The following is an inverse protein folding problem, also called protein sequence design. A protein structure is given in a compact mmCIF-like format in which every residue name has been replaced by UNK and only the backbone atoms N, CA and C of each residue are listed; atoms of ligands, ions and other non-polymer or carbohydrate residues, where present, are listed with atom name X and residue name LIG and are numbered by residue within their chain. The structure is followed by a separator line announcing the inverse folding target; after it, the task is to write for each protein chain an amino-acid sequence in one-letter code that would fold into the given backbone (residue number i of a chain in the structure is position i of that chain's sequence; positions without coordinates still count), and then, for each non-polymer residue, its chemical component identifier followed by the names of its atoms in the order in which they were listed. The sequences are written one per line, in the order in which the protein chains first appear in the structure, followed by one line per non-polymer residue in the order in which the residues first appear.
data_IF_154577146331
#
_entry.id   IF_154577146331
#
_cell.length_a   1.000
_cell.length_b   1.000
_cell.length_c   1.000
_cell.angle_alpha   90.00
_cell.angle_beta   90.00
_cell.angle_gamma   90.00
#
_symmetry.space_group_name_H-M   'P 1'
#
loop_
_entity.id
_entity.type
_entity.pdbx_description
1 polymer ?
#
# COMPACT_ATOMS: atom_id res chain seq x y z
N UNK A 1 -45.85 0.74 -28.66
CA UNK A 1 -45.09 0.65 -27.05
C UNK A 1 -43.82 0.58 -26.66
N UNK A 2 -44.23 -0.76 -26.57
CA UNK A 2 -42.79 -1.89 -26.26
C UNK A 2 -41.23 -1.18 -26.52
N UNK A 3 -41.31 -1.89 -27.97
CA UNK A 3 -40.25 -1.20 -29.01
C UNK A 3 -39.46 0.23 -28.42
N UNK A 4 -40.29 1.33 -28.18
CA UNK A 4 -40.07 2.30 -27.86
C UNK A 4 -39.60 2.65 -26.29
N UNK A 5 -40.18 2.12 -25.45
CA UNK A 5 -39.95 2.06 -23.81
C UNK A 5 -38.98 1.36 -24.22
N UNK A 6 -38.41 0.14 -25.01
CA UNK A 6 -36.85 -0.32 -25.28
C UNK A 6 -36.00 0.33 -25.43
N UNK A 7 -35.92 0.85 -26.22
CA UNK A 7 -35.00 2.09 -26.58
C UNK A 7 -35.04 3.47 -25.86
N UNK A 8 -35.48 4.07 -25.45
CA UNK A 8 -35.86 4.75 -24.24
C UNK A 8 -34.70 4.24 -23.05
N UNK A 9 -35.08 3.43 -22.60
CA UNK A 9 -34.91 2.44 -21.26
C UNK A 9 -33.32 2.42 -21.63
N UNK A 10 -32.71 1.83 -22.90
CA UNK A 10 -31.51 1.68 -23.31
C UNK A 10 -30.41 2.98 -24.01
N UNK A 11 -31.17 3.89 -24.01
CA UNK A 11 -30.69 5.31 -24.26
C UNK A 11 -30.43 5.92 -22.85
N UNK A 12 -31.36 5.81 -22.18
CA UNK A 12 -31.29 6.13 -20.55
C UNK A 12 -29.84 5.70 -20.18
N UNK A 13 -29.93 4.15 -20.23
CA UNK A 13 -28.61 3.06 -19.36
C UNK A 13 -27.44 4.00 -20.41
N UNK A 14 -27.44 3.84 -21.63
CA UNK A 14 -26.18 4.54 -22.20
C UNK A 14 -26.00 5.83 -21.61
N UNK A 15 -26.30 6.94 -21.80
CA UNK A 15 -26.48 8.20 -20.80
C UNK A 15 -25.66 7.90 -19.54
N UNK A 16 -26.35 7.38 -18.71
CA UNK A 16 -26.08 6.84 -17.30
C UNK A 16 -24.50 7.08 -17.29
N UNK A 17 -24.38 5.19 -18.23
CA UNK A 17 -22.80 4.77 -18.15
C UNK A 17 -22.08 5.76 -19.12
N UNK A 18 -22.03 6.77 -19.85
CA UNK A 18 -21.10 7.31 -19.95
C UNK A 18 -21.00 8.90 -19.54
N UNK A 19 -22.23 8.87 -18.04
CA UNK A 19 -21.89 9.79 -17.51
C UNK A 19 -20.83 9.62 -16.12
N UNK A 20 -21.14 7.99 -15.56
CA UNK A 20 -20.31 7.50 -14.76
C UNK A 20 -18.98 7.25 -15.22
N UNK A 21 -18.82 6.78 -16.36
CA UNK A 21 -17.12 6.62 -16.89
C UNK A 21 -16.67 8.19 -17.07
N UNK A 22 -17.05 9.05 -17.49
CA UNK A 22 -16.49 10.50 -17.03
C UNK A 22 -16.03 10.96 -15.86
N UNK A 23 -17.17 10.75 -14.99
CA UNK A 23 -16.93 11.16 -13.34
C UNK A 23 -15.98 9.85 -13.22
N UNK A 24 -15.93 8.88 -13.30
CA UNK A 24 -14.76 8.21 -12.95
C UNK A 24 -13.40 8.55 -13.67
N UNK A 25 -13.23 8.84 -14.71
CA UNK A 25 -12.24 9.15 -15.41
C UNK A 25 -11.66 10.52 -14.43
N UNK A 26 -12.59 11.26 -14.05
CA UNK A 26 -12.40 13.01 -13.69
C UNK A 26 -11.87 12.50 -12.08
N UNK A 27 -12.56 11.06 -11.19
CA UNK A 27 -11.99 11.42 -9.59
C UNK A 27 -10.11 10.72 -9.83
N UNK A 28 -10.00 10.27 -10.82
CA UNK A 28 -8.69 9.41 -11.55
C UNK A 28 -7.73 10.06 -12.41
N UNK A 29 -7.82 11.45 -12.69
CA UNK A 29 -6.92 11.78 -13.46
C UNK A 29 -5.55 11.94 -12.34
N UNK A 30 -4.42 11.76 -12.62
CA UNK A 30 -3.31 12.06 -12.42
C UNK A 30 -2.86 13.72 -11.59
N UNK A 31 -3.78 14.76 -11.77
CA UNK A 31 -3.93 15.66 -11.08
C UNK A 31 -4.67 15.78 -9.57
N UNK A 32 -5.41 14.84 -9.45
CA UNK A 32 -6.21 14.15 -8.42
C UNK A 32 -5.61 13.30 -7.44
N UNK A 33 -4.44 13.05 -7.60
CA UNK A 33 -2.96 12.17 -6.41
C UNK A 33 -2.35 13.20 -6.03
N UNK A 34 -2.82 13.49 -4.73
CA UNK A 34 -2.26 14.54 -3.77
C UNK A 34 -0.77 14.12 -3.66
N UNK A 35 -0.17 14.98 -4.07
CA UNK A 35 1.11 14.81 -4.14
C UNK A 35 1.92 16.43 -4.28
N UNK A 36 3.13 17.21 -3.22
CA UNK A 36 3.95 18.25 -3.23
C UNK A 36 5.62 17.55 -3.57
N UNK A 37 6.21 16.34 -2.93
CA UNK A 37 6.94 15.59 -3.24
C UNK A 37 7.64 15.47 -4.61
N UNK A 38 8.82 15.96 -4.09
CA UNK A 38 9.75 15.44 -5.85
C UNK A 38 9.65 13.82 -6.35
N UNK A 39 9.57 12.78 -5.34
CA UNK A 39 10.00 11.79 -5.53
C UNK A 39 8.73 10.72 -6.06
N UNK A 40 7.70 11.17 -5.49
CA UNK A 40 6.18 11.17 -5.86
C UNK A 40 5.67 11.77 -7.31
N UNK A 41 6.41 12.99 -7.51
CA UNK A 41 5.94 13.58 -8.50
C UNK A 41 7.06 12.87 -9.88
N UNK A 42 8.17 12.20 -9.86
CA UNK A 42 8.84 11.41 -10.15
C UNK A 42 8.15 10.18 -10.58
N UNK A 43 7.30 9.47 -9.87
CA UNK A 43 6.91 8.49 -9.70
C UNK A 43 4.98 8.68 -10.76
N UNK A 44 5.13 9.50 -10.91
CA UNK A 44 3.51 10.12 -11.21
C UNK A 44 4.18 10.63 -13.02
N UNK A 45 4.99 10.94 -13.23
CA UNK A 45 5.76 11.51 -14.48
C UNK A 45 6.16 10.44 -14.95
N UNK A 46 6.37 9.13 -14.84
CA UNK A 46 7.14 7.71 -15.41
C UNK A 46 5.12 6.75 -15.50
N UNK A 47 4.63 7.00 -14.78
CA UNK A 47 3.62 6.64 -14.50
C UNK A 47 2.43 7.11 -16.12
N UNK A 48 2.59 8.72 -15.74
CA UNK A 48 2.04 9.44 -16.91
C UNK A 48 2.49 9.08 -18.43
N UNK A 49 3.65 8.77 -18.66
CA UNK A 49 4.09 8.84 -19.95
C UNK A 49 4.04 7.01 -20.11
N UNK A 50 3.90 6.03 -19.29
CA UNK A 50 3.74 5.21 -19.92
C UNK A 50 1.83 4.45 -20.09
N UNK A 51 1.36 6.03 -19.80
CA UNK A 51 -0.03 5.70 -20.15
C UNK A 51 -0.34 5.81 -21.10
N UNK A 52 0.16 6.35 -22.07
CA UNK A 52 0.29 6.27 -23.61
C UNK A 52 0.38 5.28 -24.49
N UNK A 53 1.58 4.40 -23.64
CA UNK A 53 1.96 3.04 -24.01
C UNK A 53 1.27 1.90 -24.10
N UNK A 54 1.27 0.94 -24.68
CA UNK A 54 0.49 -0.25 -24.49
C UNK A 54 1.79 -1.61 -23.23
N UNK A 55 2.80 -0.92 -23.26
CA UNK A 55 3.46 -1.59 -22.57
C UNK A 55 2.74 -1.66 -21.13
N UNK A 56 3.42 -2.88 -20.58
CA UNK A 56 2.96 -3.23 -19.22
C UNK A 56 3.77 -2.59 -18.30
N UNK A 57 2.88 -2.58 -17.07
CA UNK A 57 3.58 -1.80 -15.95
C UNK A 57 3.84 -2.16 -14.59
N UNK A 58 4.74 -1.83 -14.39
CA UNK A 58 4.76 -3.01 -12.96
C UNK A 58 5.14 -1.67 -11.71
N UNK A 59 3.90 -1.83 -10.67
CA UNK A 59 4.21 -0.52 -9.89
C UNK A 59 4.40 -1.52 -8.51
N UNK A 60 5.79 -1.19 -8.13
CA UNK A 60 6.24 -1.59 -6.83
C UNK A 60 6.32 -0.26 -5.79
N UNK A 61 6.00 -0.91 -4.35
CA UNK A 61 6.05 -0.02 -3.32
C UNK A 61 5.13 -0.79 -2.27
N UNK A 62 5.48 -0.24 -0.88
CA UNK A 62 4.67 -0.30 0.49
C UNK A 62 3.24 -0.84 0.06
N UNK A 63 3.19 -1.74 1.07
CA UNK A 63 1.41 -1.97 1.43
C UNK A 63 0.97 -0.30 1.82
N UNK A 64 -0.39 0.07 1.25
CA UNK A 64 -0.89 1.17 1.75
C UNK A 64 -0.53 2.47 0.94
N UNK A 65 0.59 2.33 -0.11
CA UNK A 65 1.40 3.75 -0.63
C UNK A 65 0.36 4.26 -1.65
N UNK A 66 -0.75 3.51 -2.32
CA UNK A 66 -1.70 4.27 -3.41
C UNK A 66 -1.72 3.38 -4.60
N UNK A 67 -0.53 1.77 -4.77
CA UNK A 67 -0.44 1.56 -5.87
C UNK A 67 -1.82 1.44 -7.19
N UNK A 68 -2.76 1.15 -6.48
CA UNK A 68 -4.23 0.82 -7.11
C UNK A 68 -3.97 1.94 -7.53
N UNK A 69 -4.43 2.89 -7.25
CA UNK A 69 -4.63 5.02 -7.43
C UNK A 69 -3.85 5.29 -8.81
N UNK A 70 -2.46 4.83 -8.96
CA UNK A 70 -1.63 4.88 -9.80
C UNK A 70 -2.08 3.97 -10.96
N UNK A 71 -2.35 2.63 -10.93
CA UNK A 71 -2.67 1.75 -11.51
C UNK A 71 -4.31 2.33 -12.37
N UNK A 72 -4.97 3.37 -11.95
CA UNK A 72 -6.08 3.66 -12.47
C UNK A 72 -5.97 4.68 -13.19
N UNK A 73 -4.81 6.07 -12.82
CA UNK A 73 -4.49 7.02 -13.10
C UNK A 73 -4.10 6.46 -14.86
N UNK A 74 -2.99 5.10 -14.65
CA UNK A 74 -3.00 4.75 -16.05
C UNK A 74 -3.94 4.47 -17.14
N UNK A 75 -4.88 4.02 -16.24
CA UNK A 75 -5.56 3.28 -16.91
C UNK A 75 -6.71 4.78 -17.87
N UNK A 76 -6.86 5.57 -16.76
CA UNK A 76 -7.78 6.37 -17.29
C UNK A 76 -7.17 7.77 -18.18
N UNK A 77 -5.79 7.80 -18.19
CA UNK A 77 -5.36 8.76 -18.89
C UNK A 77 -4.78 7.97 -20.49
N UNK A 78 -5.01 6.45 -20.65
CA UNK A 78 -4.59 5.74 -21.80
C UNK A 78 -5.68 5.92 -22.59
N UNK A 79 -5.16 5.49 -24.05
CA UNK A 79 -6.19 5.24 -25.42
C UNK A 79 -7.31 4.32 -25.09
N UNK A 80 -7.43 3.61 -23.66
CA UNK A 80 -8.05 2.25 -23.31
C UNK A 80 -9.10 2.85 -22.20
N UNK A 81 -9.47 4.50 -21.61
CA UNK A 81 -9.94 4.93 -20.90
C UNK A 81 -11.51 5.08 -20.68
N UNK A 82 -11.96 4.95 -22.04
CA UNK A 82 -13.37 4.34 -22.29
C UNK A 82 -13.69 2.87 -22.16
N UNK A 83 -12.94 2.04 -22.28
CA UNK A 83 -12.56 0.10 -22.01
C UNK A 83 -12.66 -0.36 -20.57
N UNK A 84 -13.25 -1.50 -20.56
CA UNK A 84 -13.02 -2.31 -18.74
C UNK A 84 -11.44 -1.90 -18.36
N UNK A 85 -11.78 -1.13 -17.06
CA UNK A 85 -10.55 -1.19 -16.19
C UNK A 85 -10.79 -2.56 -15.13
N UNK A 86 -10.17 -3.66 -15.13
CA UNK A 86 -11.00 -4.50 -13.63
C UNK A 86 -9.57 -4.68 -12.84
N UNK A 87 -9.90 -4.56 -11.90
CA UNK A 87 -8.85 -5.23 -10.57
C UNK A 87 -9.16 -6.34 -10.61
N UNK A 88 -7.98 -7.28 -9.74
CA UNK A 88 -8.07 -8.30 -8.86
C UNK A 88 -6.70 -8.48 -7.92
N UNK A 89 -7.12 -8.46 -6.86
CA UNK A 89 -5.70 -9.03 -5.70
C UNK A 89 -5.72 -10.27 -5.20
N UNK A 90 -4.68 -10.88 -5.52
CA UNK A 90 -4.10 -12.23 -6.22
C UNK A 90 -4.30 -12.77 -3.87
N UNK A 91 -3.59 -11.61 -3.13
CA UNK A 91 -3.14 -11.66 -1.91
C UNK A 91 -5.11 -11.86 -1.13
N UNK A 92 -5.94 -10.92 -2.07
CA UNK A 92 -7.18 -11.84 -0.88
C UNK A 92 -8.39 -13.16 -1.51
N UNK A 93 -7.48 -13.74 -1.88
CA UNK A 93 -7.96 -15.18 -3.08
C UNK A 93 -7.49 -16.18 -2.38
N UNK A 94 -8.07 -17.01 -2.34
CA UNK A 94 -7.25 -18.43 -1.49
C UNK A 94 -6.51 -18.76 -3.06
N UNK A 95 -5.11 -19.47 -2.96
CA UNK A 95 -4.01 -19.77 -3.51
C UNK A 95 -4.78 -20.86 -4.92
N UNK A 96 -5.49 -22.28 -4.51
CA UNK A 96 -6.47 -22.69 -5.22
C UNK A 96 -7.48 -22.23 -6.32
N UNK A 97 -8.08 -20.57 -6.16
CA UNK A 97 -9.01 -19.82 -7.26
C UNK A 97 -8.04 -18.88 -7.75
N UNK A 98 -6.91 -18.53 -7.86
CA UNK A 98 -6.30 -17.29 -8.23
C UNK A 98 -6.38 -17.88 -9.84
N UNK A 99 -6.36 -19.30 -10.21
CA UNK A 99 -6.40 -19.66 -11.48
C UNK A 99 -7.10 -19.05 -12.17
N UNK A 100 -8.33 -19.88 -11.46
CA UNK A 100 -9.91 -19.93 -11.70
C UNK A 100 -10.60 -18.26 -12.13
N UNK A 101 -9.83 -17.56 -11.10
CA UNK A 101 -10.69 -16.15 -11.23
C UNK A 101 -9.82 -15.44 -12.33
N UNK A 102 -8.73 -15.69 -12.74
CA UNK A 102 -8.01 -15.14 -13.47
C UNK A 102 -8.72 -15.28 -15.13
N UNK A 103 -8.51 -17.20 -15.68
CA UNK A 103 -8.71 -17.46 -16.54
C UNK A 103 -9.84 -17.72 -16.71
N UNK A 104 -10.55 -17.76 -15.31
CA UNK A 104 -11.99 -18.87 -15.52
C UNK A 104 -12.29 -20.54 -15.79
N UNK A 105 -13.40 -20.84 -15.95
CA UNK A 105 -12.98 -22.55 -15.31
C UNK A 105 -14.70 -22.91 -16.24
N UNK A 106 -14.34 -24.14 -16.44
CA UNK A 106 -15.60 -24.88 -17.17
C UNK A 106 -16.55 -25.53 -16.07
N UNK A 107 -17.02 -26.05 -17.10
CA UNK A 107 -18.56 -26.91 -15.92
C UNK A 107 -17.57 -28.16 -15.67
N UNK A 108 -17.45 -28.82 -14.13
CA UNK A 108 -16.68 -29.58 -13.86
C UNK A 108 -14.98 -29.53 -13.71
N UNK A 109 -14.90 -28.62 -14.00
CA UNK A 109 -12.79 -28.03 -13.43
C UNK A 109 -12.39 -28.22 -12.59
N UNK A 110 -13.60 -28.31 -11.03
CA UNK A 110 -12.91 -28.97 -9.54
C UNK A 110 -14.56 -29.15 -8.96
N UNK A 111 -14.53 -29.84 -7.76
CA UNK A 111 -15.72 -29.87 -7.27
C UNK A 111 -15.95 -28.49 -6.86
N UNK A 112 -17.43 -28.17 -7.03
CA UNK A 112 -18.03 -27.01 -6.93
C UNK A 112 -18.23 -26.23 -8.13
N UNK A 113 -17.70 -26.68 -9.02
CA UNK A 113 -17.89 -25.75 -10.70
C UNK A 113 -18.84 -26.33 -11.37
N UNK A 114 -20.53 -25.75 -10.82
CA UNK A 114 -21.09 -26.11 -11.21
C UNK A 114 -21.69 -25.92 -13.00
N UNK A 115 -21.16 -24.77 -13.16
CA UNK A 115 -21.43 -24.12 -14.75
C UNK A 115 -19.85 -23.55 -14.86
N UNK A 116 -19.77 -22.88 -16.51
CA UNK A 116 -19.35 -22.42 -16.68
C UNK A 116 -18.81 -20.92 -16.40
N UNK A 117 -17.65 -20.46 -15.96
CA UNK A 117 -17.44 -18.89 -15.51
C UNK A 117 -16.38 -18.56 -16.06
N UNK A 118 -16.49 -17.11 -16.71
CA UNK A 118 -15.67 -16.10 -17.27
C UNK A 118 -14.40 -15.66 -16.42
N UNK A 119 -13.30 -15.66 -16.74
CA UNK A 119 -12.24 -15.50 -16.24
C UNK A 119 -12.14 -13.98 -16.48
N UNK A 120 -11.53 -13.15 -15.83
CA UNK A 120 -10.66 -11.98 -15.29
C UNK A 120 -10.24 -11.50 -16.86
N UNK A 121 -9.32 -12.09 -17.07
CA UNK A 121 -9.07 -11.71 -19.13
C UNK A 121 -9.91 -11.81 -19.52
N UNK A 122 -11.03 -12.65 -19.69
CA UNK A 122 -11.63 -12.59 -20.68
C UNK A 122 -12.89 -11.57 -20.63
N UNK A 123 -13.11 -10.80 -19.30
CA UNK A 123 -13.89 -9.29 -19.02
C UNK A 123 -12.80 -8.22 -19.12
N UNK A 124 -12.07 -8.38 -18.98
CA UNK A 124 -11.55 -7.06 -19.55
C UNK A 124 -10.91 -7.25 -21.19
N UNK A 125 -11.55 -8.25 -21.78
CA UNK A 125 -11.01 -8.15 -23.78
C UNK A 125 -10.66 -6.16 -23.74
N UNK A 126 -10.34 -6.13 -24.64
CA UNK A 126 -10.01 -4.75 -25.20
C UNK A 126 -9.60 -3.64 -24.19
N UNK A 127 -9.95 -3.78 -22.29
CA UNK A 127 -9.49 -2.98 -21.79
C UNK A 127 -8.51 -3.45 -20.92
N UNK A 128 -7.98 -2.98 -19.67
CA UNK A 128 -6.76 -2.87 -18.71
C UNK A 128 -7.74 -4.19 -17.60
N UNK A 129 -6.20 -4.94 -17.60
CA UNK A 129 -6.37 -5.48 -16.44
C UNK A 129 -5.27 -5.23 -15.10
N UNK A 130 -5.70 -4.86 -14.12
CA UNK A 130 -4.67 -4.69 -12.96
C UNK A 130 -4.58 -5.51 -12.16
N UNK A 131 -3.57 -6.28 -11.95
CA UNK A 131 -3.00 -7.30 -10.86
C UNK A 131 -2.74 -7.21 -9.29
N UNK A 132 -3.03 -6.72 -8.66
CA UNK A 132 -2.10 -6.43 -7.11
C UNK A 132 -2.20 -7.73 -6.70
N UNK A 133 -0.40 -7.38 -6.03
CA UNK A 133 0.10 -8.68 -5.53
C UNK A 133 0.30 -9.72 -6.08
N UNK A 134 1.04 -8.91 -7.41
CA UNK A 134 1.45 -9.75 -8.56
C UNK A 134 2.20 -11.22 -7.69
N UNK A 135 3.04 -11.01 -6.93
CA UNK A 135 3.79 -12.06 -5.99
C UNK A 135 3.66 -12.86 -5.18
N UNK A 136 1.96 -12.88 -5.27
CA UNK A 136 0.93 -14.10 -4.55
C UNK A 136 0.60 -14.99 -5.39
N UNK A 137 1.12 -14.85 -7.20
CA UNK A 137 0.09 -15.77 -7.48
C UNK A 137 1.53 -17.01 -8.07
N UNK A 138 0.68 -18.45 -7.70
CA UNK A 138 1.51 -19.41 -8.02
C UNK A 138 2.49 -19.80 -8.86
N UNK A 139 3.19 -20.61 -9.43
CA UNK A 139 4.29 -20.65 -9.94
C UNK A 139 3.60 -21.68 -11.24
N UNK A 140 2.46 -22.33 -11.21
CA UNK A 140 1.58 -23.16 -12.40
C UNK A 140 1.07 -21.88 -13.06
N UNK A 141 0.11 -20.97 -12.39
CA UNK A 141 -0.56 -19.45 -12.42
C UNK A 141 0.16 -19.03 -13.38
N UNK A 142 1.62 -18.44 -13.11
CA UNK A 142 2.80 -17.92 -13.74
C UNK A 142 3.41 -18.43 -14.91
N UNK A 143 3.31 -19.65 -15.07
CA UNK A 143 3.42 -19.85 -16.61
C UNK A 143 2.13 -19.80 -17.63
N UNK A 144 1.25 -19.95 -17.15
CA UNK A 144 -0.57 -19.92 -18.06
C UNK A 144 -0.62 -18.10 -18.20
N UNK A 145 -0.04 -16.90 -16.92
CA UNK A 145 0.07 -15.23 -16.95
C UNK A 145 1.43 -14.71 -18.23
N UNK A 146 2.47 -15.83 -18.34
CA UNK A 146 3.80 -15.36 -19.49
C UNK A 146 3.04 -16.02 -20.70
N UNK A 147 2.14 -16.80 -20.88
CA UNK A 147 2.10 -17.22 -22.51
C UNK A 147 0.74 -15.89 -22.73
N UNK A 148 -0.20 -15.63 -21.38
CA UNK A 148 -0.86 -14.67 -21.74
C UNK A 148 -0.33 -13.30 -22.44
N UNK A 149 0.60 -13.08 -21.73
CA UNK A 149 1.63 -11.98 -21.81
C UNK A 149 2.55 -12.01 -23.17
N UNK A 150 2.57 -13.26 -23.51
CA UNK A 150 3.09 -13.42 -24.99
C UNK A 150 2.43 -13.40 -26.58
N UNK A 151 1.53 -14.14 -25.58
CA UNK A 151 0.20 -14.95 -27.39
C UNK A 151 -0.84 -14.30 -27.03
N UNK A 152 -1.29 -13.34 -26.28
CA UNK A 152 -2.48 -13.15 -25.79
C UNK A 152 -3.60 -14.39 -25.77
N UNK A 153 -3.56 -15.24 -25.56
CA UNK A 153 -4.10 -16.52 -25.36
C UNK A 153 -4.07 -17.31 -24.10
N UNK A 154 -5.31 -17.87 -23.79
CA UNK A 154 -4.90 -19.09 -22.88
C UNK A 154 -6.49 -20.16 -22.93
N UNK A 155 -6.03 -21.10 -21.75
CA UNK A 155 -7.36 -21.79 -22.06
C UNK A 155 -7.88 -21.87 -20.48
N UNK A 156 -9.34 -21.92 -20.11
CA UNK A 156 -9.63 -22.09 -18.94
C UNK A 156 -9.43 -23.22 -18.11
N UNK A 157 -9.65 -22.79 -16.93
CA UNK A 157 -9.62 -24.15 -16.11
C UNK A 157 -10.28 -25.62 -16.60
N UNK A 158 -10.08 -26.37 -16.94
CA UNK A 158 -10.78 -27.74 -17.43
C UNK A 158 -11.17 -27.87 -18.38
N UNK A 159 -10.81 -26.74 -19.43
CA UNK A 159 -10.97 -26.95 -20.52
C UNK A 159 -9.86 -26.99 -21.75
N UNK A 160 -9.75 -27.04 -22.99
CA UNK A 160 -8.92 -26.92 -23.69
C UNK A 160 -9.04 -25.86 -25.25
N UNK A 161 -10.28 -25.47 -24.89
CA UNK A 161 -10.50 -24.38 -26.13
C UNK A 161 -9.55 -23.02 -26.02
N UNK A 162 -8.83 -22.72 -26.95
CA UNK A 162 -7.83 -21.63 -26.65
C UNK A 162 -9.05 -20.30 -26.80
N UNK A 163 -9.13 -19.09 -26.05
CA UNK A 163 -9.26 -17.73 -25.73
C UNK A 163 -8.87 -17.18 -26.35
N UNK A 164 -8.92 -16.14 -27.04
CA UNK A 164 -8.18 -14.78 -27.93
C UNK A 164 -8.67 -13.75 -27.20
N UNK A 165 -7.35 -12.80 -26.33
CA UNK A 165 -7.81 -11.72 -25.62
C UNK A 165 -6.97 -10.91 -25.90
N UNK A 166 -7.96 -9.34 -26.00
CA UNK A 166 -6.27 -7.88 -26.28
C UNK A 166 -6.48 -7.59 -24.85
N UNK A 167 -5.55 -7.63 -24.05
CA UNK A 167 -5.66 -6.39 -22.38
C UNK A 167 -4.10 -6.42 -22.34
N UNK A 168 -4.15 -4.93 -21.64
CA UNK A 168 -3.14 -4.35 -21.26
C UNK A 168 -3.36 -4.47 -19.72
N UNK A 169 -1.75 -5.58 -18.93
CA UNK A 169 -1.64 -5.72 -18.29
C UNK A 169 -0.72 -4.35 -17.40
N UNK A 170 -1.43 -4.24 -15.87
CA UNK A 170 -0.82 -3.18 -14.95
C UNK A 170 -0.80 -4.32 -14.01
N UNK A 171 0.33 -4.49 -13.37
CA UNK A 171 0.86 -5.27 -12.03
C UNK A 171 1.27 -4.75 -11.19
N UNK A 172 0.99 -5.08 -9.53
CA UNK A 172 1.41 -4.14 -8.68
C UNK A 172 2.08 -5.70 -7.74
N UNK A 173 3.05 -5.04 -6.46
CA UNK A 173 3.39 -5.93 -5.78
C UNK A 173 4.44 -5.01 -4.44
N UNK A 174 4.16 -5.89 -3.35
CA UNK A 174 5.03 -4.86 -2.07
C UNK A 174 6.14 -6.18 -1.53
N UNK A 175 5.91 -6.93 -2.67
CA UNK A 175 7.27 -8.16 -2.35
C UNK A 175 8.47 -7.72 -3.68
N UNK A 176 9.85 -8.39 -2.72
CA UNK A 176 10.82 -7.93 -3.79
C UNK A 176 10.99 -9.29 -4.89
N UNK A 177 10.65 -9.01 -5.84
CA UNK A 177 10.46 -9.99 -6.91
C UNK A 177 11.41 -10.65 -7.52
N UNK A 178 12.61 -9.65 -7.50
CA UNK A 178 14.31 -10.16 -7.32
C UNK A 178 14.41 -11.34 -6.66
N UNK A 179 14.29 -11.18 -5.00
CA UNK A 179 14.89 -12.19 -4.37
C UNK A 179 14.00 -12.78 -4.48
N UNK A 180 12.10 -13.23 -5.05
CA UNK A 180 11.79 -14.24 -5.31
C UNK A 180 12.20 -15.18 -6.25
N UNK A 181 12.97 -14.58 -7.18
CA UNK A 181 13.60 -15.24 -8.62
C UNK A 181 14.25 -15.97 -8.10
N UNK A 182 15.60 -15.43 -6.47
CA UNK A 182 16.48 -15.96 -6.46
C UNK A 182 16.10 -17.37 -5.32
N UNK A 183 15.08 -16.94 -5.02
CA UNK A 183 14.61 -18.55 -3.85
C UNK A 183 13.63 -19.44 -4.78
N UNK A 184 13.36 -19.14 -6.38
CA UNK A 184 12.67 -20.01 -6.85
C UNK A 184 10.78 -19.88 -7.03
N UNK A 185 10.56 -18.40 -5.90
CA UNK A 185 9.15 -18.77 -6.38
C UNK A 185 8.45 -17.70 -6.93
N UNK A 186 9.24 -16.99 -7.56
CA UNK A 186 8.81 -15.83 -8.98
C UNK A 186 9.69 -16.57 -10.30
N UNK A 187 8.95 -17.03 -12.04
CA UNK A 187 9.72 -16.79 -12.34
C UNK A 187 10.67 -15.58 -13.66
N UNK A 188 11.89 -15.52 -13.44
CA UNK A 188 12.40 -14.97 -14.33
C UNK A 188 12.38 -14.28 -15.75
N UNK A 189 11.55 -15.11 -16.39
CA UNK A 189 11.26 -15.11 -17.65
C UNK A 189 9.51 -14.15 -17.69
N UNK A 190 9.16 -14.34 -16.79
CA UNK A 190 7.88 -13.53 -16.29
C UNK A 190 8.01 -12.16 -15.65
N UNK A 191 9.19 -12.35 -15.25
CA UNK A 191 9.28 -10.55 -14.55
C UNK A 191 9.37 -9.81 -15.46
N UNK A 192 10.51 -9.95 -16.17
CA UNK A 192 11.14 -9.51 -17.61
C UNK A 192 10.00 -9.21 -18.47
N UNK A 193 8.89 -9.79 -18.78
CA UNK A 193 7.58 -9.45 -19.54
C UNK A 193 6.59 -8.50 -18.75
N UNK A 194 6.57 -8.68 -17.36
CA UNK A 194 6.36 -7.63 -16.37
C UNK A 194 6.58 -6.46 -16.38
N UNK A 195 8.33 -6.25 -16.28
CA UNK A 195 8.78 -4.85 -15.70
C UNK A 195 9.40 -4.29 -16.83
N UNK A 196 8.70 -3.82 -18.08
CA UNK A 196 8.69 -3.53 -19.26
C UNK A 196 9.11 -2.24 -18.98
N UNK A 197 7.87 -1.23 -18.21
CA UNK A 197 7.82 -0.14 -17.25
C UNK A 197 7.63 -0.09 -15.74
N UNK A 198 8.80 0.11 -15.31
CA UNK A 198 8.62 0.10 -13.72
C UNK A 198 8.26 1.55 -12.98
N UNK A 199 7.08 1.64 -12.05
CA UNK A 199 6.69 2.53 -11.15
C UNK A 199 7.17 2.50 -10.06
N UNK A 200 7.89 3.32 -9.41
CA UNK A 200 8.23 2.67 -7.80
C UNK A 200 7.57 4.50 -7.18
N UNK A 201 6.70 3.58 -6.48
CA UNK A 201 6.02 4.39 -5.21
C UNK A 201 6.43 4.38 -3.85
N UNK A 202 7.01 5.72 -3.65
CA UNK A 202 7.71 5.87 -2.25
C UNK A 202 6.76 5.55 -0.83
N UNK A 203 7.29 5.05 -0.11
CA UNK A 203 6.42 4.83 1.52
C UNK A 203 6.77 6.28 1.74
N UNK A 204 5.41 6.45 2.39
CA UNK A 204 4.96 8.09 3.16
C UNK A 204 6.07 8.68 3.78
N UNK A 205 6.86 7.79 4.46
CA UNK A 205 8.06 8.49 5.09
C UNK A 205 9.31 9.08 4.48
N UNK A 206 9.22 8.61 3.20
CA UNK A 206 10.22 9.56 2.05
C UNK A 206 9.36 10.60 1.58
N UNK A 207 8.07 10.39 1.81
CA UNK A 207 7.05 11.80 1.20
C UNK A 207 6.56 12.47 2.24
N UNK A 208 7.83 13.16 3.15
CA UNK A 208 6.82 13.46 4.26
C UNK A 208 6.16 14.82 3.61
N UNK A 209 6.52 15.79 2.53
CA UNK A 209 5.78 16.66 2.51
C UNK A 209 4.49 16.84 1.86
N UNK A 210 4.24 15.78 1.49
CA UNK A 210 2.45 15.02 1.06
C UNK A 210 1.75 15.26 2.35
N UNK A 211 2.64 14.82 3.71
CA UNK A 211 1.58 14.94 5.13
C UNK A 211 0.79 15.79 5.41
N UNK A 212 0.86 16.92 5.24
CA UNK A 212 0.10 18.03 5.40
C UNK A 212 -1.30 18.08 4.77
N UNK A 213 -0.84 17.66 3.48
CA UNK A 213 -1.86 18.05 2.27
C UNK A 213 -2.87 16.83 2.60
N UNK A 214 -2.33 15.37 2.33
CA UNK A 214 -2.77 14.33 2.59
C UNK A 214 -3.95 14.60 3.84
N UNK A 215 -2.69 15.15 5.14
CA UNK A 215 -3.96 15.29 6.00
C UNK A 215 -5.46 16.13 6.38
N UNK A 216 -5.23 17.04 5.57
CA UNK A 216 -6.46 18.16 5.31
C UNK A 216 -7.53 17.65 4.57
N UNK A 217 -6.83 16.84 3.27
CA UNK A 217 -8.15 15.92 2.74
C UNK A 217 -8.50 14.77 3.11
N UNK A 218 -8.16 14.14 3.94
CA UNK A 218 -8.69 13.54 4.76
C UNK A 218 -9.66 13.73 5.73
N UNK A 219 -9.04 14.99 6.19
CA UNK A 219 -10.28 15.54 7.56
C UNK A 219 -11.09 16.36 6.69
N UNK A 220 -11.22 16.81 5.66
CA UNK A 220 -12.46 17.26 4.66
C UNK A 220 -13.32 16.83 4.52
N UNK A 221 -12.81 15.04 4.30
CA UNK A 221 -13.66 14.12 3.86
C UNK A 221 -14.19 13.82 4.93
N UNK A 222 -13.92 13.04 5.64
CA UNK A 222 -14.48 12.35 7.30
C UNK A 222 -15.45 13.60 7.65
N UNK A 223 -14.75 15.02 7.93
CA UNK A 223 -16.06 16.00 8.35
C UNK A 223 -17.12 16.11 7.92
N UNK A 224 -17.10 16.06 6.41
CA UNK A 224 -18.32 15.42 5.56
C UNK A 224 -19.18 14.41 6.00
N UNK A 225 -18.73 13.61 5.94
CA UNK A 225 -19.05 12.20 5.77
C UNK A 225 -19.88 11.89 7.31
N UNK A 226 -18.69 12.27 8.23
CA UNK A 226 -19.71 12.52 9.69
C UNK A 226 -20.56 13.84 10.39
N UNK A 227 -20.16 14.46 9.03
CA UNK A 227 -21.44 15.67 9.59
C UNK A 227 -21.07 16.48 10.52
N UNK A 228 -19.50 16.67 10.56
CA UNK A 228 -18.72 16.96 11.96
C UNK A 228 -18.08 18.41 11.25
N UNK A 229 -18.18 19.87 12.25
CA UNK A 229 -17.32 20.89 12.01
C UNK A 229 -16.08 20.90 12.38
N UNK A 230 -15.31 20.25 11.90
CA UNK A 230 -13.90 20.60 12.28
C UNK A 230 -12.79 21.00 10.93
N UNK A 231 -12.41 22.14 11.79
CA UNK A 231 -11.68 23.28 10.66
C UNK A 231 -10.26 22.94 10.67
N UNK A 232 -9.90 22.86 11.46
CA UNK A 232 -8.29 22.68 11.23
C UNK A 232 -7.49 21.31 12.68
N UNK A 233 -6.16 21.30 12.64
CA UNK A 233 -5.36 20.29 13.34
C UNK A 233 -4.35 21.25 14.25
N UNK A 234 -4.56 20.87 15.39
CA UNK A 234 -3.53 22.07 15.89
C UNK A 234 -2.03 21.52 15.88
N UNK A 235 -1.23 22.68 15.74
CA UNK A 235 0.21 22.65 15.25
C UNK A 235 0.84 21.25 15.80
N UNK A 236 0.63 20.75 17.37
CA UNK A 236 1.26 19.95 17.96
C UNK A 236 0.40 18.33 17.55
N UNK A 237 -0.56 18.66 17.45
CA UNK A 237 -1.00 17.12 16.32
C UNK A 237 -0.35 16.92 15.01
N UNK A 238 -0.54 18.17 13.98
CA UNK A 238 0.56 18.38 13.06
C UNK A 238 2.06 17.72 13.06
N UNK A 239 2.67 18.16 13.97
CA UNK A 239 3.79 18.03 14.36
C UNK A 239 3.84 16.51 14.94
N UNK A 240 3.47 16.08 15.55
CA UNK A 240 2.99 14.59 16.03
C UNK A 240 3.44 13.71 14.73
N UNK A 241 2.35 14.07 13.80
CA UNK A 241 1.61 13.59 12.69
C UNK A 241 2.74 13.32 11.32
N UNK A 242 3.93 14.47 11.43
CA UNK A 242 5.14 14.40 10.90
C UNK A 242 6.05 13.67 11.11
N UNK A 243 6.04 12.95 12.53
CA UNK A 243 6.86 12.94 12.61
C UNK A 243 6.82 11.17 13.00
N UNK A 244 5.46 10.85 12.63
CA UNK A 244 5.43 9.95 12.82
C UNK A 244 5.93 8.44 11.14
N UNK A 245 6.16 7.35 11.45
CA UNK A 245 7.00 6.64 10.06
C UNK A 245 5.90 6.14 9.33
N UNK A 246 4.78 5.68 9.82
CA UNK A 246 3.90 5.28 8.83
C UNK A 246 3.98 3.88 8.18
N UNK A 247 3.94 2.71 9.18
CA UNK A 247 4.15 1.39 8.50
C UNK A 247 3.05 1.14 7.52
N UNK A 248 1.72 1.34 7.83
CA UNK A 248 0.84 1.81 6.73
C UNK A 248 -0.02 2.42 5.83
N UNK A 249 1.43 3.42 6.16
CA UNK A 249 1.51 4.47 4.58
C UNK A 249 0.56 5.04 4.63
N UNK A 250 -0.26 5.72 3.56
CA UNK A 250 -1.12 6.45 3.26
C UNK A 250 -2.48 5.81 3.82
N UNK A 251 -2.95 4.38 3.91
CA UNK A 251 -3.51 4.11 4.85
C UNK A 251 -4.10 3.63 5.63
N UNK A 252 -2.70 4.07 6.58
CA UNK A 252 -2.51 3.74 8.04
C UNK A 252 -2.89 6.07 8.25
N UNK A 253 -2.42 6.32 7.92
CA UNK A 253 -2.82 7.82 7.83
C UNK A 253 -3.71 8.07 7.66
N UNK A 254 -5.06 7.74 6.61
CA UNK A 254 -6.70 7.52 6.22
C UNK A 254 -7.11 7.25 7.77
N UNK A 255 -6.75 5.77 8.10
CA UNK A 255 -7.44 5.06 9.24
C UNK A 255 -6.96 6.27 10.58
N UNK A 256 -5.99 6.78 10.82
CA UNK A 256 -5.43 7.88 11.80
C UNK A 256 -6.59 9.60 11.64
N UNK A 257 -6.44 9.53 10.68
CA UNK A 257 -7.30 11.21 10.76
C UNK A 257 -9.00 10.77 10.91
N UNK A 258 -9.44 9.57 9.37
CA UNK A 258 -10.50 8.97 10.17
C UNK A 258 -11.38 8.76 12.03
N UNK A 259 -9.97 7.90 12.35
CA UNK A 259 -10.72 8.26 14.04
C UNK A 259 -10.60 9.47 14.87
N UNK A 260 -9.72 10.22 14.20
CA UNK A 260 -9.45 11.26 15.12
C UNK A 260 -11.05 12.34 14.68
N UNK A 261 -11.30 12.47 13.38
CA UNK A 261 -12.13 12.90 13.50
C UNK A 261 -13.46 12.29 13.85
N UNK A 262 -13.62 10.92 13.99
CA UNK A 262 -14.92 10.89 15.01
C UNK A 262 -15.34 11.06 16.02
N UNK A 263 -13.96 10.88 16.68
CA UNK A 263 -13.56 10.99 18.17
C UNK A 263 -13.54 12.42 18.82
N UNK A 264 -13.09 13.47 18.04
CA UNK A 264 -12.92 14.47 18.52
C UNK A 264 -14.37 15.36 18.95
N UNK A 265 -13.80 16.08 20.30
CA UNK A 265 -14.72 17.02 20.75
C UNK A 265 -14.94 17.96 20.46
N UNK A 266 -14.43 18.74 19.69
CA UNK A 266 -14.28 19.92 19.30
C UNK A 266 -14.04 20.44 17.73
N UNK A 267 -14.29 21.83 17.32
CA UNK A 267 -13.89 21.74 15.80
C UNK A 267 -12.47 22.12 15.47
N UNK A 268 -11.40 21.91 16.97
CA UNK A 268 -10.03 21.56 16.43
C UNK A 268 -9.36 20.31 16.92
N UNK A 269 -9.03 19.42 15.85
CA UNK A 269 -8.15 17.96 16.16
C UNK A 269 -6.79 18.09 16.83
N UNK A 270 -6.91 17.67 18.33
CA UNK A 270 -5.85 18.20 19.40
C UNK A 270 -5.04 16.87 19.30
N UNK A 271 -3.72 16.68 20.05
CA UNK A 271 -2.93 15.65 20.28
C UNK A 271 -4.05 14.71 20.94
N UNK A 272 -4.84 14.72 21.83
CA UNK A 272 -5.29 14.16 22.33
C UNK A 272 -6.67 12.97 21.36
N UNK A 273 -7.12 13.64 20.50
CA UNK A 273 -7.91 12.77 19.13
C UNK A 273 -6.69 12.05 18.65
N UNK A 274 -5.66 12.13 18.87
CA UNK A 274 -4.99 11.34 17.73
C UNK A 274 -4.98 9.59 18.54
N UNK A 275 -4.51 8.59 17.27
CA UNK A 275 -4.93 6.90 18.33
C UNK A 275 -3.40 6.86 19.14
N UNK A 276 -3.16 6.64 20.31
CA UNK A 276 -2.35 6.28 21.06
C UNK A 276 -0.22 5.92 20.29
N UNK A 277 -0.80 4.82 18.95
CA UNK A 277 0.55 4.74 18.07
C UNK A 277 0.94 5.55 17.92
N UNK A 278 0.46 7.21 17.49
CA UNK A 278 1.00 8.34 16.77
C UNK A 278 1.47 9.18 18.03
N UNK A 279 0.95 9.01 19.34
CA UNK A 279 1.26 9.91 20.28
C UNK A 279 2.35 9.08 20.91
N UNK A 280 2.80 8.01 21.12
CA UNK A 280 3.74 7.42 21.94
C UNK A 280 5.17 7.32 20.59
N UNK A 281 5.11 7.12 19.37
CA UNK A 281 5.91 7.54 18.38
C UNK A 281 6.96 8.43 19.22
N UNK A 282 6.86 9.67 20.17
CA UNK A 282 8.13 10.24 21.04
C UNK A 282 8.63 9.72 21.95
N UNK A 283 7.51 8.89 22.40
CA UNK A 283 8.22 8.33 23.78
C UNK A 283 8.70 6.79 23.90
N UNK A 284 9.22 6.04 22.28
CA UNK A 284 10.01 5.23 22.27
C UNK A 284 11.29 6.16 23.03
N UNK A 285 12.43 5.81 23.41
CA UNK A 285 13.72 5.50 23.20
C UNK A 285 13.61 4.33 22.13
N UNK A 286 15.02 5.30 21.07
CA UNK A 286 15.07 4.14 20.17
C UNK A 286 15.69 3.38 21.06
N UNK A 287 14.98 1.90 20.93
CA UNK A 287 15.82 0.62 21.31
C UNK A 287 17.50 0.90 20.74
N UNK A 288 17.83 0.76 21.75
CA UNK A 288 19.36 0.82 21.15
C UNK A 288 19.35 -0.29 20.11
N UNK A 289 19.99 0.18 18.57
CA UNK A 289 20.43 -1.23 17.66
C UNK A 289 21.07 -1.76 18.04
N UNK A 290 20.48 -3.24 18.35
CA UNK A 290 21.32 -4.54 18.80
C UNK A 290 21.92 -4.65 17.57
N UNK A 291 23.00 -3.94 17.13
CA UNK A 291 23.33 -4.95 16.10
C UNK A 291 24.55 -6.23 16.61
N UNK A 292 23.85 -7.33 15.94
CA UNK A 292 24.84 -8.80 16.31
C UNK A 292 25.90 -8.62 16.22
N UNK A 293 26.49 -7.73 15.98
CA UNK A 293 27.95 -7.80 16.03
C UNK A 293 28.81 -7.58 16.75
N UNK A 294 29.38 -8.40 17.24
CA UNK A 294 29.98 -8.56 18.72
C UNK A 294 30.00 -9.16 19.63
N UNK A 295 30.54 -9.77 20.84
CA UNK A 295 30.72 -10.75 21.86
C UNK A 295 29.34 -10.41 22.46
N UNK A 296 28.62 -11.42 23.10
CA UNK A 296 27.68 -11.09 23.76
C UNK A 296 28.37 -10.27 25.23
N UNK A 297 29.42 -10.62 25.97
CA UNK A 297 29.77 -9.58 26.81
C UNK A 297 29.74 -8.25 26.52
N UNK A 298 30.57 -7.87 25.56
CA UNK A 298 30.44 -6.40 25.04
C UNK A 298 28.85 -5.81 24.64
N UNK A 299 28.19 -6.29 24.23
CA UNK A 299 26.24 -5.92 24.12
C UNK A 299 26.28 -5.63 25.65
N UNK A 300 26.36 -6.72 26.57
CA UNK A 300 25.71 -6.41 27.49
C UNK A 300 26.04 -4.88 28.35
N UNK A 301 27.79 -5.06 28.46
CA UNK A 301 28.19 -3.91 29.03
C UNK A 301 27.84 -2.36 28.11
N UNK A 302 27.82 -2.35 27.08
CA UNK A 302 27.41 -1.39 26.01
C UNK A 302 25.66 -1.14 26.58
N UNK A 303 25.00 -1.73 26.80
CA UNK A 303 23.71 -1.86 27.41
C UNK A 303 23.31 -1.18 29.12
N UNK A 304 24.75 -1.55 29.92
CA UNK A 304 24.57 -1.52 30.77
C UNK A 304 25.20 -0.22 31.42
N UNK A 305 26.30 0.40 30.01
CA UNK A 305 26.53 2.19 30.54
C UNK A 305 25.19 3.18 30.21
N UNK A 306 24.93 2.40 29.27
CA UNK A 306 23.69 3.53 28.27
C UNK A 306 22.70 3.48 29.95
N UNK A 307 22.42 2.30 29.88
CA UNK A 307 20.90 2.59 31.14
C UNK A 307 21.31 3.22 32.57
N UNK A 308 22.74 2.89 33.11
CA UNK A 308 23.37 3.79 33.96
C UNK A 308 23.29 5.10 34.11
N UNK A 309 23.70 5.70 32.49
CA UNK A 309 23.96 6.89 32.02
C UNK A 309 22.39 7.89 31.32
N UNK A 310 21.50 6.72 31.64
CA UNK A 310 19.78 7.47 31.32
C UNK A 310 19.50 7.40 32.74
N UNK A 311 19.71 6.43 33.78
CA UNK A 311 19.19 7.00 34.99
C UNK A 311 19.92 8.14 35.87
N UNK A 312 21.57 8.50 35.38
CA UNK A 312 22.30 9.68 36.35
C UNK A 312 21.47 10.89 35.60
N UNK A 313 21.59 10.76 34.31
CA UNK A 313 20.63 11.82 34.11
C UNK A 313 19.30 12.19 34.29
N UNK A 314 18.61 11.15 34.36
CA UNK A 314 17.09 11.34 35.26
C UNK A 314 17.10 11.83 36.81
N UNK A 315 17.77 11.05 37.09
CA UNK A 315 17.89 11.30 38.42
C UNK A 315 19.22 13.02 38.85
N UNK A 316 19.62 13.71 38.37
CA UNK A 316 19.77 14.88 38.10
C UNK A 316 21.96 14.89 39.05
N UNK A 317 21.81 13.39 38.37
CA UNK A 317 23.37 13.06 39.39
C UNK A 317 23.63 12.64 40.60
N UNK A 318 22.35 12.55 40.89
CA UNK A 318 22.44 11.48 42.21
C UNK A 318 22.14 10.24 42.52
N UNK A 319 23.08 9.65 42.57
CA UNK A 319 23.44 8.13 42.46
C UNK A 319 22.39 7.56 43.83
N UNK A 320 21.85 7.85 44.04
CA UNK A 320 20.63 7.41 45.30
C UNK A 320 19.77 6.88 44.56
N UNK A 321 19.16 8.32 44.07
CA UNK A 321 18.25 7.82 43.08
C UNK A 321 18.33 7.29 42.21
N UNK A 322 19.14 6.96 41.44
CA UNK A 322 19.98 6.51 40.00
C UNK A 322 19.62 5.39 40.09
N UNK A 323 20.47 4.76 41.57
CA UNK A 323 20.11 3.35 41.85
C UNK A 323 18.88 2.74 42.03
N UNK A 324 17.94 3.95 42.54
CA UNK A 324 16.53 3.08 42.85
C UNK A 324 15.49 2.92 41.84
N UNK A 325 16.02 3.81 40.65
CA UNK A 325 15.52 3.88 38.95
C UNK A 325 15.73 2.74 38.89
N UNK A 326 17.35 2.46 38.61
CA UNK A 326 17.77 1.23 38.03
C UNK A 326 17.02 -0.09 38.86
N UNK A 327 16.74 -0.13 40.15
CA UNK A 327 15.77 -1.26 40.32
C UNK A 327 17.43 -1.78 41.79
N UNK A 328 18.48 -1.27 41.34
CA UNK A 328 20.03 -1.60 42.07
C UNK A 328 20.09 -1.20 43.63
N UNK A 329 21.13 -1.95 44.26
CA UNK A 329 21.31 -1.03 45.40
C UNK A 329 22.44 -0.22 44.85
N UNK A 330 22.80 0.97 45.72
CA UNK A 330 23.65 1.93 45.64
C UNK A 330 25.19 1.17 45.66
N UNK A 331 25.66 0.69 46.46
CA UNK A 331 26.62 -0.02 46.44
C UNK A 331 26.97 -0.58 44.63
N UNK A 332 25.61 -1.74 44.38
CA UNK A 332 26.09 -2.22 42.93
C UNK A 332 26.35 -1.33 42.02
N UNK A 333 25.70 0.33 41.98
CA UNK A 333 25.51 1.38 41.29
C UNK A 333 27.19 1.64 41.13
N UNK A 334 27.74 2.32 42.27
CA UNK A 334 28.85 2.73 42.58
C UNK A 334 30.29 1.55 42.11
N UNK A 335 30.11 -0.26 42.16
CA UNK A 335 30.67 -0.73 41.64
C UNK A 335 30.62 -0.49 40.15
N UNK A 336 29.46 -0.51 39.29
CA UNK A 336 29.54 -0.49 38.03
C UNK A 336 29.82 0.97 37.69
N UNK A 337 30.00 1.66 38.53
CA UNK A 337 30.30 3.30 37.64
C UNK A 337 31.58 3.28 38.05
N UNK A 338 32.39 2.48 38.75
CA UNK A 338 33.68 2.27 38.95
C UNK A 338 34.32 1.35 37.61
N UNK A 339 33.89 0.00 37.83
CA UNK A 339 34.01 -0.47 36.67
C UNK A 339 34.14 -0.39 35.12
N UNK A 340 33.27 0.55 34.83
CA UNK A 340 33.21 1.54 33.57
C UNK A 340 33.68 3.17 33.50
N UNK A 341 34.43 3.31 34.33
CA UNK A 341 34.89 4.38 34.50
C UNK A 341 34.24 6.15 34.34
N UNK A 342 32.77 5.57 34.70
CA UNK A 342 32.08 6.72 34.68
C UNK A 342 31.76 7.69 36.17
N UNK A 343 32.35 8.86 36.08
CA UNK A 343 32.89 8.97 37.73
C UNK A 343 31.54 10.63 37.61
#
# INVERSE_FOLDING_TARGET
EIVINKALEHRHLVSENTLLREQLAEKFKFEQIISVSEVMEQAINIAGRAAASKSTVLITGESGTGKELIARAIHYASPRKDKPFLAVNCAALPENLIESELFGHEKGAYTGADRMRKGRFELADSGTLFIDEIGEIPLPTQVKLLRVLQQQTFERVGGSETVHVNVRIVAATNRNLEEMITTGDFREDLYYRLNVVRVNVPPLRKRKPDIPMLTEFFLNKYSRENEREIKEISKEAMDLLMKYEYPGNVRELENVMEQAVVLSRGSIITTRDLPMTVRSAQSEPKSPDVMLDGNFNEQIEALEIELIRYALDQAEGVQTKAAKLLGITERNLRYKLNKYGMK
#
